data_IF_887729311146
#
_entry.id   IF_887729311146
#
_cell.length_a   1.000
_cell.length_b   1.000
_cell.length_c   1.000
_cell.angle_alpha   90.00
_cell.angle_beta   90.00
_cell.angle_gamma   90.00
#
_symmetry.space_group_name_H-M   'P 1'
#
loop_
_entity.id
_entity.type
_entity.pdbx_description
1 polymer ?
#
# COMPACT_ATOMS: atom_id res chain seq x y z
N UNK A 1 -13.94 20.56 12.94
CA UNK A 1 -12.59 19.68 12.63
C UNK A 1 -13.00 19.60 11.13
N UNK A 2 -12.05 19.03 10.25
CA UNK A 2 -12.33 18.74 8.40
C UNK A 2 -12.62 17.57 8.49
N UNK A 3 -12.40 16.81 9.60
CA UNK A 3 -12.74 14.84 9.18
C UNK A 3 -11.79 14.59 8.14
N UNK A 4 -10.27 14.91 8.36
CA UNK A 4 -9.04 14.26 8.03
C UNK A 4 -7.80 13.71 8.34
N UNK A 5 -7.72 12.74 7.78
CA UNK A 5 -6.77 11.86 8.63
C UNK A 5 -5.17 11.65 7.36
N UNK A 6 -3.81 12.24 8.24
CA UNK A 6 -3.22 12.34 7.25
C UNK A 6 -2.07 10.88 7.86
N UNK A 7 -1.72 10.19 7.40
CA UNK A 7 -0.24 9.24 7.87
C UNK A 7 0.84 9.36 6.50
N UNK A 8 1.64 9.59 6.87
CA UNK A 8 2.76 9.98 5.80
C UNK A 8 4.06 9.03 7.21
N UNK A 9 5.21 8.38 5.74
CA UNK A 9 6.53 7.78 6.57
C UNK A 9 7.46 8.46 5.15
N UNK A 10 8.70 8.59 5.89
CA UNK A 10 9.85 8.44 5.00
C UNK A 10 10.42 6.94 5.24
N UNK A 11 9.90 6.18 5.38
CA UNK A 11 11.06 5.06 5.48
C UNK A 11 10.74 4.11 3.76
N UNK A 12 10.86 2.74 3.85
CA UNK A 12 11.11 2.60 2.29
C UNK A 12 10.04 2.88 1.34
N UNK A 13 10.50 3.00 0.64
CA UNK A 13 9.66 3.39 -0.81
C UNK A 13 8.68 2.25 -1.54
N UNK A 14 7.90 3.00 -1.57
CA UNK A 14 6.67 1.39 -2.65
C UNK A 14 6.87 1.79 -4.16
N UNK A 15 6.94 0.51 -4.59
CA UNK A 15 7.37 0.46 -5.48
C UNK A 15 6.68 0.96 -7.44
N UNK A 16 7.13 2.04 -7.83
CA UNK A 16 5.98 2.68 -9.04
C UNK A 16 6.13 1.80 -10.05
N UNK A 17 5.82 0.76 -10.16
CA UNK A 17 6.23 -0.13 -11.39
C UNK A 17 4.82 -0.81 -11.67
N UNK A 18 4.46 -1.42 -12.51
CA UNK A 18 3.14 -2.52 -13.10
C UNK A 18 3.71 -3.47 -12.22
N UNK A 19 2.69 -4.78 -11.34
CA UNK A 19 3.03 -5.68 -11.17
C UNK A 19 2.95 -6.78 -12.59
N UNK A 20 3.99 -7.68 -12.43
CA UNK A 20 3.83 -8.51 -13.87
C UNK A 20 2.57 -9.48 -13.89
N UNK A 21 2.34 -10.14 -12.86
CA UNK A 21 0.85 -10.83 -13.25
C UNK A 21 -0.03 -10.53 -13.18
N UNK A 22 -0.36 -9.34 -12.54
CA UNK A 22 -1.76 -9.05 -11.90
C UNK A 22 -2.01 -7.43 -12.94
N UNK A 23 -0.79 -7.24 -13.80
CA UNK A 23 -1.17 -5.67 -14.77
C UNK A 23 -1.81 -4.90 -14.56
N UNK A 24 -1.52 -4.49 -13.19
CA UNK A 24 -1.57 -3.12 -12.12
C UNK A 24 -0.31 -2.77 -12.14
N UNK A 25 -0.53 -1.20 -11.62
CA UNK A 25 0.37 -0.87 -10.60
C UNK A 25 0.70 -1.21 -8.85
N UNK A 26 2.02 -1.34 -8.80
CA UNK A 26 1.53 -1.84 -7.28
C UNK A 26 1.19 -0.99 -6.27
N UNK A 27 1.32 0.32 -6.48
CA UNK A 27 0.51 0.67 -5.63
C UNK A 27 -1.13 1.00 -5.58
N UNK A 28 -1.14 0.82 -6.55
CA UNK A 28 -3.04 0.47 -6.87
C UNK A 28 -4.03 -0.81 -6.72
N UNK A 29 -2.30 -1.93 -6.55
CA UNK A 29 -2.38 -3.31 -6.29
C UNK A 29 -3.01 -3.24 -4.49
N UNK A 30 -2.01 -3.12 -3.89
CA UNK A 30 -1.45 -3.24 -2.44
C UNK A 30 -2.61 -2.04 -1.59
N UNK A 31 -3.24 -1.38 -2.19
CA UNK A 31 -4.03 -0.26 -1.80
C UNK A 31 -5.80 -0.46 -2.24
N UNK A 32 -5.86 -0.94 -3.25
CA UNK A 32 -7.12 -1.06 -3.71
C UNK A 32 -8.01 -2.38 -3.78
N UNK A 33 -6.48 -3.42 -3.98
CA UNK A 33 -7.57 -5.27 -3.86
C UNK A 33 -7.38 -6.07 -2.43
N UNK A 34 -8.40 -6.26 -2.19
CA UNK A 34 -7.93 -7.18 -1.31
C UNK A 34 -7.32 -8.40 -0.83
N UNK A 35 -6.92 -8.56 0.16
CA UNK A 35 -5.87 -10.08 0.13
C UNK A 35 -4.59 -10.07 -0.86
N UNK A 36 -4.04 -8.79 -0.67
CA UNK A 36 -2.82 -8.06 -1.09
C UNK A 36 -1.94 -8.09 0.12
N UNK A 37 -0.73 -8.55 -0.33
CA UNK A 37 0.48 -8.29 1.05
C UNK A 37 1.29 -8.91 0.67
N UNK A 38 2.90 -8.25 0.96
CA UNK A 38 3.72 -8.98 0.63
C UNK A 38 3.94 -9.75 1.45
N UNK A 39 3.55 -9.89 3.13
CA UNK A 39 4.11 -10.95 4.43
C UNK A 39 2.91 -11.78 3.94
N UNK A 40 3.21 -12.89 3.40
CA UNK A 40 2.32 -13.70 3.60
C UNK A 40 3.08 -15.24 3.29
N UNK A 41 4.73 -15.11 2.82
CA UNK A 41 5.27 -16.31 3.02
C UNK A 41 5.32 -16.45 4.73
N UNK A 42 5.21 -17.18 4.97
CA UNK A 42 5.59 -17.48 6.84
C UNK A 42 6.97 -17.87 6.81
N UNK A 43 7.37 -18.13 5.93
CA UNK A 43 9.22 -18.33 6.52
C UNK A 43 10.15 -17.38 6.59
N UNK A 44 9.78 -16.11 6.01
CA UNK A 44 9.86 -14.67 6.45
C UNK A 44 9.88 -14.63 7.96
N UNK A 45 11.29 -14.26 8.35
CA UNK A 45 10.56 -12.94 10.12
C UNK A 45 10.51 -12.28 10.16
N UNK A 46 9.00 -12.05 10.43
CA UNK A 46 8.13 -11.12 10.56
C UNK A 46 8.59 -9.97 11.50
N UNK A 47 8.05 -8.80 12.08
CA UNK A 47 8.09 -7.86 13.07
C UNK A 47 6.83 -8.67 13.75
N UNK A 48 6.33 -8.77 14.99
CA UNK A 48 5.30 -8.70 15.60
C UNK A 48 4.28 -7.54 15.60
N UNK A 49 3.45 -7.52 15.02
CA UNK A 49 2.52 -7.11 15.30
C UNK A 49 2.18 -6.12 13.92
N UNK A 50 3.56 -6.75 12.61
CA UNK A 50 3.09 -6.90 11.33
C UNK A 50 1.96 -6.82 10.77
N UNK A 51 1.17 -6.66 9.36
CA UNK A 51 0.06 -6.54 8.91
C UNK A 51 0.43 -8.32 8.25
N UNK A 52 -0.40 -9.46 8.47
CA UNK A 52 -0.37 -10.80 7.56
C UNK A 52 -1.42 -10.73 7.07
N UNK A 53 -2.57 -10.34 6.78
CA UNK A 53 -3.76 -10.83 6.48
C UNK A 53 -3.87 -10.24 4.87
N UNK A 54 -3.02 -8.64 4.78
CA UNK A 54 -3.54 -7.95 3.65
C UNK A 54 -4.80 -7.42 3.35
N UNK A 55 -5.23 -6.86 4.79
CA UNK A 55 -6.36 -6.30 4.65
C UNK A 55 -6.56 -4.78 5.15
N UNK A 56 -5.85 -4.31 6.25
CA UNK A 56 -5.94 -3.02 6.95
C UNK A 56 -6.07 -1.95 6.18
N UNK A 57 -5.02 -1.88 4.97
CA UNK A 57 -5.30 -0.52 4.34
C UNK A 57 -6.69 -0.58 3.37
N UNK A 58 -6.67 -1.67 3.15
CA UNK A 58 -8.22 -1.81 2.02
C UNK A 58 -9.86 -1.57 3.08
N UNK A 59 -9.71 -2.40 4.54
CA UNK A 59 -10.37 -1.69 4.96
C UNK A 59 -10.76 0.28 5.39
N UNK A 60 -9.48 0.65 5.88
CA UNK A 60 -9.22 1.99 5.90
C UNK A 60 -10.17 2.73 4.57
N UNK A 61 -9.33 2.02 3.46
CA UNK A 61 -10.00 2.35 2.22
C UNK A 61 -11.92 2.54 1.95
N UNK A 62 -11.99 1.40 2.38
CA UNK A 62 -13.53 0.86 2.21
C UNK A 62 -14.68 1.46 3.28
N UNK A 63 -14.10 1.92 4.56
CA UNK A 63 -14.97 2.60 5.09
C UNK A 63 -14.41 4.34 5.13
N UNK A 64 -13.98 4.98 4.17
CA UNK A 64 -13.87 5.99 4.19
C UNK A 64 -14.52 6.90 3.03
N UNK A 65 -14.84 7.79 2.74
CA UNK A 65 -15.58 8.43 2.05
C UNK A 65 -14.98 9.12 0.44
N UNK A 66 -12.76 9.33 1.40
CA UNK A 66 -11.99 9.22 -0.06
C UNK A 66 -10.82 8.61 0.83
N UNK A 67 -10.25 7.65 -0.06
CA UNK A 67 -8.62 7.64 0.53
C UNK A 67 -7.88 7.57 -0.77
N UNK A 68 -6.76 8.52 0.02
CA UNK A 68 -5.78 9.25 -1.10
C UNK A 68 -4.34 8.40 -0.59
N UNK A 69 -3.31 7.49 -1.71
CA UNK A 69 -2.46 7.08 -1.69
C UNK A 69 -1.55 8.42 -2.45
N UNK A 70 -0.45 9.00 -1.87
CA UNK A 70 1.06 9.11 -2.74
C UNK A 70 2.00 8.39 -2.12
N UNK A 71 2.69 8.30 -3.32
CA UNK A 71 4.23 7.77 -3.00
C UNK A 71 4.89 7.98 -4.10
N UNK A 72 6.38 8.44 -4.11
CA UNK A 72 7.16 8.70 -4.65
C UNK A 72 8.25 7.33 -4.50
N UNK A 73 8.72 6.90 -5.87
CA UNK A 73 9.73 5.62 -5.78
C UNK A 73 11.39 6.61 -6.68
N UNK A 74 12.35 6.81 -6.24
CA UNK A 74 13.67 7.12 -7.07
C UNK A 74 14.23 6.03 -7.80
N UNK A 75 14.17 5.06 -7.37
CA UNK A 75 14.46 3.96 -8.24
C UNK A 75 13.63 3.96 -9.64
N UNK A 76 12.63 4.13 -9.73
CA UNK A 76 11.49 3.51 -10.80
C UNK A 76 11.58 5.62 -11.29
N UNK A 77 12.21 6.54 -10.78
CA UNK A 77 11.80 7.64 -11.29
C UNK A 77 10.45 8.20 -11.08
N UNK A 78 9.48 7.69 -10.49
CA UNK A 78 8.16 8.16 -10.54
C UNK A 78 7.37 8.28 -9.45
N UNK A 79 6.38 9.56 -9.25
CA UNK A 79 5.49 9.49 -7.90
C UNK A 79 3.95 9.43 -8.40
N UNK A 80 3.48 9.17 -7.60
CA UNK A 80 1.93 9.00 -8.06
C UNK A 80 1.16 9.27 -6.69
N UNK A 81 0.22 9.78 -7.37
CA UNK A 81 -1.22 10.35 -6.27
C UNK A 81 -2.31 9.88 -6.91
N UNK A 82 -2.91 8.96 -6.25
CA UNK A 82 -4.49 8.55 -6.50
C UNK A 82 -5.09 8.77 -5.13
#
# INVERSE_FOLDING_TARGET
ESNIINIWSNGEEIPVVEHKVEKVYVPALIFGHLLTSSNYDDDEKKVPGSGCNGYGAKLCNIFSTRFTVETACKECKHTIKQ
#
